data_IF_766020688956
#
_entry.id   IF_766020688956
#
_cell.length_a   1.000
_cell.length_b   1.000
_cell.length_c   1.000
_cell.angle_alpha   90.00
_cell.angle_beta   90.00
_cell.angle_gamma   90.00
#
_symmetry.space_group_name_H-M   'P 1'
#
loop_
_entity.id
_entity.type
_entity.pdbx_description
1 polymer ?
#
# COMPACT_ATOMS: atom_id res chain seq x y z
N UNK A 1 11.89 -8.48 27.40
CA UNK A 1 11.40 -9.27 26.50
C UNK A 1 12.19 -8.68 25.34
N UNK A 2 12.84 -10.38 25.06
CA UNK A 2 13.52 -10.38 23.21
C UNK A 2 12.04 -10.98 22.25
N UNK A 3 12.34 -10.01 21.19
CA UNK A 3 11.21 -10.42 20.20
C UNK A 3 11.78 -10.58 19.32
N UNK A 4 11.69 -11.43 17.88
CA UNK A 4 12.38 -11.42 16.60
C UNK A 4 11.24 -10.88 15.62
N UNK A 5 11.53 -10.04 14.93
CA UNK A 5 10.58 -10.04 13.94
C UNK A 5 11.25 -10.13 12.53
N UNK A 6 10.91 -10.89 11.97
CA UNK A 6 11.18 -11.01 10.29
C UNK A 6 10.56 -9.83 9.57
N UNK A 7 10.86 -8.94 8.53
CA UNK A 7 10.21 -7.89 7.19
C UNK A 7 11.47 -8.19 6.42
N UNK A 8 10.69 -7.66 5.42
CA UNK A 8 11.22 -7.30 3.92
C UNK A 8 11.40 -6.27 4.05
N UNK A 9 12.43 -5.55 3.06
CA UNK A 9 12.39 -4.44 2.82
C UNK A 9 12.90 -4.11 0.88
N UNK A 10 12.31 -3.15 -0.09
CA UNK A 10 12.62 -3.18 -0.92
C UNK A 10 13.59 -1.81 -0.62
N UNK A 11 14.83 -1.26 -1.28
CA UNK A 11 15.35 -0.78 -1.29
C UNK A 11 16.42 0.01 -2.93
N UNK A 12 16.51 0.92 -2.97
CA UNK A 12 17.21 2.82 -3.75
C UNK A 12 17.89 3.14 -3.72
N UNK A 13 19.12 3.10 -4.14
CA UNK A 13 20.67 3.87 -4.01
C UNK A 13 20.44 4.48 -5.32
N UNK A 14 20.03 5.78 -5.23
CA UNK A 14 20.09 6.74 -6.41
C UNK A 14 21.76 7.19 -7.42
N UNK A 15 22.60 7.01 -5.95
CA UNK A 15 24.13 7.08 -6.51
C UNK A 15 24.92 5.95 -7.03
N UNK A 16 24.06 4.85 -6.83
CA UNK A 16 24.76 2.90 -6.78
C UNK A 16 24.40 2.53 -8.40
N UNK A 17 22.89 2.84 -8.42
CA UNK A 17 22.05 2.09 -9.33
C UNK A 17 21.42 0.64 -8.47
N UNK A 18 22.27 0.92 -7.49
CA UNK A 18 21.90 -0.66 -6.61
C UNK A 18 20.24 -0.78 -5.82
N UNK A 19 19.87 -1.52 -6.60
CA UNK A 19 18.43 -1.97 -6.21
C UNK A 19 18.30 -3.25 -5.53
N UNK A 20 17.70 -3.29 -3.84
CA UNK A 20 17.40 -4.66 -3.72
C UNK A 20 16.12 -4.68 -2.89
N UNK A 21 15.94 -6.22 -2.64
CA UNK A 21 15.37 -6.62 -1.67
C UNK A 21 16.26 -7.10 -0.60
N UNK A 22 15.58 -6.79 0.85
CA UNK A 22 16.24 -7.60 1.91
C UNK A 22 15.18 -8.10 2.46
N UNK A 23 15.93 -9.40 3.04
CA UNK A 23 15.23 -10.19 4.14
C UNK A 23 15.87 -9.23 5.55
N UNK A 24 15.18 -9.26 6.60
CA UNK A 24 15.79 -8.82 7.74
C UNK A 24 15.32 -9.29 9.08
N UNK A 25 15.81 -9.42 10.31
CA UNK A 25 15.35 -9.58 11.54
C UNK A 25 15.51 -8.51 12.20
N UNK A 26 14.39 -7.63 12.77
CA UNK A 26 14.68 -7.00 13.93
C UNK A 26 14.31 -7.61 15.26
N UNK A 27 15.62 -7.47 15.71
CA UNK A 27 16.01 -7.95 17.23
C UNK A 27 15.42 -6.68 18.43
N UNK A 28 14.22 -6.78 18.95
CA UNK A 28 13.36 -6.05 20.09
C UNK A 28 13.41 -6.02 21.41
N UNK A 29 14.11 -5.75 22.21
CA UNK A 29 14.57 -5.47 23.52
C UNK A 29 13.58 -4.35 23.75
N UNK A 30 12.80 -5.26 25.14
CA UNK A 30 11.46 -4.27 25.42
C UNK A 30 11.29 -4.78 27.03
N UNK A 31 10.83 -3.49 27.82
CA UNK A 31 9.98 -3.88 29.27
C UNK A 31 8.61 -3.82 28.85
N UNK A 32 8.35 -5.33 28.92
CA UNK A 32 6.42 -5.39 29.01
C UNK A 32 5.58 -4.42 29.53
N UNK A 33 5.93 -4.39 31.02
CA UNK A 33 5.47 -3.40 32.20
C UNK A 33 5.33 -2.33 32.14
N UNK A 34 6.38 -1.60 30.71
CA UNK A 34 6.18 -0.05 30.34
C UNK A 34 6.15 0.32 29.40
N UNK A 35 5.06 -0.82 28.67
CA UNK A 35 5.05 -0.71 27.26
C UNK A 35 6.88 -0.23 26.19
N UNK A 36 8.02 0.25 26.52
CA UNK A 36 9.03 0.87 26.56
C UNK A 36 10.08 0.02 25.63
N UNK A 37 10.74 0.37 24.83
CA UNK A 37 11.19 -0.33 23.59
C UNK A 37 12.55 0.08 24.99
N UNK A 38 14.07 -0.96 24.52
CA UNK A 38 14.64 -0.27 24.97
C UNK A 38 15.97 -0.19 23.86
N UNK A 39 15.90 -1.48 23.38
CA UNK A 39 16.79 -1.30 22.20
C UNK A 39 15.95 -2.20 20.88
N UNK A 40 15.99 -1.60 19.52
CA UNK A 40 15.27 -2.43 18.27
C UNK A 40 17.28 -2.76 16.96
N UNK A 41 17.41 -3.89 17.12
CA UNK A 41 18.53 -4.02 16.39
C UNK A 41 18.25 -4.35 14.67
N UNK A 42 18.84 -4.23 14.10
CA UNK A 42 17.94 -4.37 12.46
C UNK A 42 19.35 -5.64 11.89
N UNK A 43 19.24 -7.03 11.86
CA UNK A 43 20.11 -7.56 11.03
C UNK A 43 19.54 -7.96 9.70
N UNK A 44 20.34 -7.57 8.69
CA UNK A 44 20.26 -8.03 7.41
C UNK A 44 20.61 -9.72 7.27
N UNK A 45 19.46 -10.91 6.93
CA UNK A 45 19.99 -12.05 6.67
C UNK A 45 20.23 -12.24 5.46
N UNK A 46 19.81 -11.78 4.60
CA UNK A 46 19.97 -12.04 3.13
C UNK A 46 19.62 -10.94 2.09
N UNK A 47 20.70 -10.57 0.66
CA UNK A 47 19.79 -9.58 -0.04
C UNK A 47 20.23 -10.09 -1.21
N UNK A 48 18.67 -9.38 -1.82
CA UNK A 48 18.68 -10.23 -3.56
C UNK A 48 19.03 -8.40 -4.33
N UNK A 49 20.10 -8.60 -5.57
CA UNK A 49 19.97 -7.45 -6.08
C UNK A 49 18.33 -7.72 -7.01
N UNK A 50 17.88 -6.41 -7.38
CA UNK A 50 16.84 -5.99 -7.95
C UNK A 50 16.71 -5.24 -9.34
N UNK A 51 16.41 -5.85 -10.32
CA UNK A 51 16.39 -5.07 -11.69
C UNK A 51 14.97 -3.53 -11.74
N UNK A 52 16.31 -2.83 -11.85
CA UNK A 52 15.27 -1.08 -11.60
C UNK A 52 14.76 -0.99 -9.95
N UNK A 53 14.46 -0.04 -9.87
CA UNK A 53 14.08 0.39 -8.32
C UNK A 53 12.90 0.06 -8.21
N UNK A 54 12.62 -0.71 -6.78
CA UNK A 54 11.48 -1.39 -6.23
C UNK A 54 10.56 -0.17 -6.31
N UNK A 55 9.69 -0.05 -6.56
CA UNK A 55 8.56 0.63 -6.05
C UNK A 55 6.83 0.00 -5.43
N UNK A 56 6.64 -0.77 -5.12
CA UNK A 56 5.79 -1.68 -4.45
C UNK A 56 6.27 -3.29 -3.74
N UNK A 57 5.82 -3.95 -3.03
CA UNK A 57 6.25 -4.86 -2.43
C UNK A 57 5.15 -5.06 -1.40
N UNK A 58 4.87 -6.54 -1.81
CA UNK A 58 3.55 -7.42 -1.21
C UNK A 58 4.51 -8.70 -0.17
N UNK A 59 4.16 -9.06 0.78
CA UNK A 59 4.64 -10.22 1.68
C UNK A 59 3.28 -10.82 1.83
N UNK A 60 3.11 -12.57 1.60
CA UNK A 60 2.26 -13.31 1.88
C UNK A 60 2.87 -14.14 3.22
N UNK A 61 2.10 -14.60 3.84
CA UNK A 61 2.49 -16.01 4.64
C UNK A 61 1.30 -17.14 4.49
N UNK A 62 1.88 -18.20 4.48
CA UNK A 62 0.93 -19.15 4.35
C UNK A 62 0.56 -19.96 5.48
N UNK A 63 -0.19 -20.71 6.19
CA UNK A 63 -0.35 -21.28 7.55
C UNK A 63 0.64 -22.30 7.55
N UNK A 64 1.36 -22.99 6.54
CA UNK A 64 2.60 -24.33 6.54
C UNK A 64 3.91 -23.39 6.34
N UNK A 65 3.89 -23.02 6.98
CA UNK A 65 5.03 -21.49 7.24
C UNK A 65 5.97 -20.80 5.58
N UNK A 66 5.43 -21.57 3.97
CA UNK A 66 5.90 -21.09 3.17
C UNK A 66 5.46 -19.41 3.27
N UNK A 67 6.18 -18.29 2.72
CA UNK A 67 6.21 -16.99 2.59
C UNK A 67 6.66 -16.43 1.08
N UNK A 68 5.98 -15.49 0.56
CA UNK A 68 6.42 -15.34 -0.96
C UNK A 68 6.40 -13.65 -0.54
N UNK A 69 7.37 -13.44 -1.59
CA UNK A 69 7.75 -11.87 -1.98
C UNK A 69 7.28 -11.48 -3.40
N UNK A 70 6.41 -10.47 -3.55
CA UNK A 70 6.07 -9.98 -5.04
C UNK A 70 6.72 -8.37 -5.05
N UNK A 71 7.37 -7.88 -5.98
CA UNK A 71 8.33 -6.37 -5.96
C UNK A 71 7.64 -6.22 -7.29
N UNK A 72 7.42 -5.29 -7.32
CA UNK A 72 7.40 -4.21 -8.93
C UNK A 72 8.35 -3.51 -8.63
N UNK A 73 8.81 -3.30 -10.04
CA UNK A 73 9.92 -2.42 -10.21
C UNK A 73 9.78 -0.83 -11.58
N UNK A 74 10.25 -0.06 -11.26
CA UNK A 74 10.21 0.95 -12.13
C UNK A 74 10.16 0.69 -13.57
N UNK A 75 10.64 -0.38 -13.63
CA UNK A 75 10.89 -0.90 -15.41
C UNK A 75 9.73 -1.46 -16.08
N UNK A 76 8.65 -1.96 -15.06
CA UNK A 76 7.34 -2.94 -15.57
C UNK A 76 7.60 -3.88 -15.06
N UNK A 77 8.22 -4.64 -14.21
CA UNK A 77 9.00 -5.87 -14.25
C UNK A 77 8.19 -6.72 -12.82
N UNK A 78 7.69 -7.65 -12.50
CA UNK A 78 7.25 -8.28 -11.83
C UNK A 78 8.16 -9.09 -11.18
N UNK A 79 8.87 -9.18 -10.07
CA UNK A 79 9.79 -10.51 -9.66
C UNK A 79 9.22 -11.02 -8.25
N UNK A 80 9.78 -12.06 -8.10
CA UNK A 80 9.18 -13.19 -7.07
C UNK A 80 9.87 -13.80 -6.14
N UNK A 81 9.58 -14.18 -4.99
CA UNK A 81 10.70 -14.94 -4.21
C UNK A 81 9.84 -16.00 -3.22
N UNK A 82 10.13 -16.72 -2.69
CA UNK A 82 9.57 -17.32 -1.57
C UNK A 82 10.58 -18.25 -0.68
N UNK A 83 10.47 -18.13 0.56
CA UNK A 83 11.05 -18.38 1.47
C UNK A 83 10.04 -19.18 2.59
N UNK A 84 10.90 -20.04 3.20
CA UNK A 84 10.04 -20.89 4.26
C UNK A 84 10.60 -20.55 6.31
N UNK A 85 9.89 -20.07 6.51
CA UNK A 85 10.25 -19.66 7.88
C UNK A 85 9.13 -21.15 8.55
N UNK A 86 10.43 -21.13 9.74
CA UNK A 86 9.77 -21.80 10.35
C UNK A 86 8.54 -22.03 11.37
N UNK A 87 7.63 -22.82 11.87
CA UNK A 87 6.84 -22.26 12.47
C UNK A 87 6.69 -22.95 13.95
N UNK A 88 8.20 -23.78 14.30
CA UNK A 88 8.05 -23.99 15.60
C UNK A 88 8.44 -22.70 16.71
N UNK A 89 8.12 -22.15 17.51
CA UNK A 89 8.63 -21.15 18.76
C UNK A 89 9.94 -21.01 18.94
N UNK A 90 10.91 -20.48 19.14
CA UNK A 90 12.38 -20.10 19.28
C UNK A 90 13.27 -20.80 18.00
N UNK A 91 12.76 -21.43 16.69
CA UNK A 91 13.11 -21.75 15.66
C UNK A 91 14.33 -20.58 15.24
N UNK A 92 15.64 -21.28 14.99
CA UNK A 92 16.88 -20.23 14.75
C UNK A 92 16.68 -19.82 13.17
N UNK A 93 17.35 -18.41 13.19
CA UNK A 93 17.11 -17.71 11.98
C UNK A 93 17.60 -18.77 10.30
N UNK A 94 19.25 -19.24 10.93
CA UNK A 94 19.09 -20.10 10.10
C UNK A 94 18.81 -21.16 9.31
N UNK A 95 17.64 -21.56 9.87
CA UNK A 95 16.64 -22.21 9.44
C UNK A 95 15.67 -21.83 8.45
N UNK A 96 15.72 -20.10 7.98
CA UNK A 96 14.93 -19.96 7.14
C UNK A 96 15.61 -20.40 5.68
N UNK A 97 14.88 -20.67 4.96
CA UNK A 97 15.34 -21.25 3.99
C UNK A 97 14.90 -20.27 2.37
N UNK A 98 15.25 -19.15 2.05
CA UNK A 98 14.90 -18.58 1.11
C UNK A 98 15.12 -18.79 -0.54
N UNK A 99 14.77 -19.17 -1.67
CA UNK A 99 14.35 -19.49 -2.94
C UNK A 99 14.18 -18.76 -4.19
N UNK A 100 14.98 -17.92 -4.45
CA UNK A 100 14.66 -16.66 -5.59
C UNK A 100 15.15 -18.29 -6.98
N UNK A 101 14.06 -19.07 -7.40
CA UNK A 101 13.90 -19.49 -8.03
C UNK A 101 13.95 -18.73 -9.81
N UNK A 102 14.24 -19.11 -11.02
CA UNK A 102 13.85 -19.78 -12.19
C UNK A 102 13.91 -21.01 -11.99
N UNK A 103 13.00 -22.20 -12.29
CA UNK A 103 13.54 -23.76 -13.35
C UNK A 103 13.52 -23.46 -14.40
N UNK A 104 15.18 -23.38 -14.62
CA UNK A 104 15.20 -23.21 -16.18
C UNK A 104 15.31 -21.63 -16.67
N UNK A 105 16.89 -20.82 -17.20
CA UNK A 105 16.94 -20.51 -18.22
C UNK A 105 18.45 -20.65 -18.06
N UNK A 106 19.07 -20.71 -19.34
CA UNK A 106 20.35 -21.21 -19.98
C UNK A 106 21.28 -20.90 -19.41
N UNK A 107 22.40 -22.14 -19.24
CA UNK A 107 23.95 -21.77 -18.76
C UNK A 107 24.63 -20.67 -19.48
N UNK A 108 24.16 -20.40 -20.42
CA UNK A 108 25.54 -19.23 -21.68
C UNK A 108 24.75 -17.84 -21.30
N UNK A 109 24.46 -17.53 -20.59
CA UNK A 109 24.49 -15.83 -20.01
C UNK A 109 25.08 -15.68 -18.71
N UNK A 110 26.23 -15.11 -18.73
CA UNK A 110 26.63 -14.46 -17.02
C UNK A 110 25.77 -14.36 -16.12
N UNK A 111 24.77 -15.21 -15.40
CA UNK A 111 23.97 -15.17 -14.16
C UNK A 111 24.06 -14.46 -13.05
N UNK A 112 23.98 -12.90 -13.21
CA UNK A 112 24.56 -12.45 -11.95
C UNK A 112 23.77 -13.26 -10.68
N UNK A 113 24.90 -13.72 -9.72
CA UNK A 113 23.94 -14.88 -8.91
C UNK A 113 23.96 -13.72 -7.98
N UNK A 114 22.64 -13.41 -7.14
CA UNK A 114 22.24 -12.79 -6.49
C UNK A 114 21.10 -11.75 -6.71
N UNK A 115 20.74 -11.90 -7.97
CA UNK A 115 19.40 -10.76 -8.16
C UNK A 115 18.72 -11.65 -8.44
N UNK A 116 17.20 -10.94 -8.08
CA UNK A 116 15.88 -11.52 -7.71
C UNK A 116 15.54 -11.45 -9.40
N UNK A 117 14.79 -12.78 -9.87
CA UNK A 117 14.41 -13.39 -10.87
C UNK A 117 13.17 -12.34 -10.88
N UNK A 118 13.81 -12.11 -12.27
CA UNK A 118 12.01 -11.61 -12.89
C UNK A 118 11.15 -12.85 -13.22
N UNK A 119 9.64 -12.27 -12.55
CA UNK A 119 8.63 -13.62 -13.18
C UNK A 119 7.62 -13.22 -14.31
N UNK A 120 7.89 -12.10 -14.82
CA UNK A 120 6.88 -11.38 -15.79
C UNK A 120 7.34 -9.83 -15.91
N UNK A 121 7.36 -9.78 -17.50
CA UNK A 121 7.09 -8.34 -17.28
C UNK A 121 5.44 -7.72 -18.39
N UNK A 122 4.86 -6.95 -17.57
CA UNK A 122 3.82 -7.24 -17.81
C UNK A 122 3.54 -5.46 -18.12
N UNK A 123 3.79 -4.79 -17.65
CA UNK A 123 4.01 -3.10 -18.01
C UNK A 123 4.93 -2.91 -18.81
N UNK A 124 4.94 -1.58 -19.06
CA UNK A 124 5.44 -1.01 -20.01
C UNK A 124 6.41 0.60 -19.56
N UNK A 125 5.79 0.72 -18.80
CA UNK A 125 5.94 1.39 -17.27
C UNK A 125 6.23 1.16 -15.81
N UNK A 126 6.59 1.99 -15.32
CA UNK A 126 6.68 1.38 -13.53
C UNK A 126 5.51 1.34 -13.08
N UNK A 127 5.56 -0.20 -12.17
CA UNK A 127 4.75 -0.79 -11.72
C UNK A 127 4.82 0.02 -10.21
N UNK A 128 3.02 0.81 -10.27
CA UNK A 128 2.95 1.58 -9.14
C UNK A 128 1.85 0.81 -7.67
N UNK A 129 0.98 -0.60 -7.97
CA UNK A 129 1.17 -0.99 -7.10
C UNK A 129 0.93 -2.68 -6.89
N UNK A 130 1.25 -3.37 -5.96
CA UNK A 130 0.83 -4.71 -6.30
C UNK A 130 0.44 -5.29 -5.07
N UNK A 131 -0.97 -6.28 -5.60
CA UNK A 131 -1.66 -6.85 -4.19
C UNK A 131 -1.78 -8.24 -4.59
N UNK A 132 -1.64 -9.50 -3.63
CA UNK A 132 -1.91 -10.85 -3.60
C UNK A 132 -3.22 -11.38 -2.98
N UNK A 133 -4.08 -11.67 -4.08
CA UNK A 133 -5.19 -12.26 -3.55
C UNK A 133 -4.73 -13.87 -2.81
N UNK A 134 -4.72 -14.60 -2.07
CA UNK A 134 -3.90 -15.44 -1.41
C UNK A 134 -5.09 -16.86 -1.41
N UNK A 135 -6.76 -16.43 -1.33
CA UNK A 135 -7.72 -16.88 -1.48
C UNK A 135 -7.79 -17.49 -3.32
N UNK A 136 -8.01 -16.85 -4.01
CA UNK A 136 -7.49 -16.43 -5.21
C UNK A 136 -6.46 -16.82 -6.40
N UNK A 137 -5.80 -17.34 -5.14
CA UNK A 137 -4.38 -17.55 -6.27
C UNK A 137 -3.63 -16.43 -7.40
N UNK A 138 -3.97 -15.05 -7.09
CA UNK A 138 -3.84 -14.30 -8.12
C UNK A 138 -2.99 -13.17 -7.29
N UNK A 139 -2.08 -12.46 -8.07
CA UNK A 139 -1.50 -11.11 -8.27
C UNK A 139 -2.09 -9.82 -8.96
N UNK A 140 -2.70 -9.01 -8.48
CA UNK A 140 -3.04 -7.41 -8.90
C UNK A 140 -1.59 -6.84 -9.21
N UNK A 141 -1.56 -6.12 -10.06
CA UNK A 141 -0.45 -5.03 -10.79
C UNK A 141 -1.44 -4.54 -11.39
N UNK A 142 -0.44 -2.85 -11.04
CA UNK A 142 -1.23 -1.65 -11.33
C UNK A 142 -0.38 -0.75 -11.88
N UNK A 143 -0.04 0.03 -13.29
CA UNK A 143 0.98 0.87 -13.79
C UNK A 143 0.58 1.86 -14.28
N UNK A 144 1.75 2.71 -14.31
CA UNK A 144 1.70 4.23 -14.82
C UNK A 144 1.34 4.31 -16.03
N UNK A 145 1.43 3.36 -16.95
CA UNK A 145 0.87 2.61 -18.04
C UNK A 145 -0.54 2.80 -18.21
N UNK A 146 -0.90 2.52 -17.31
CA UNK A 146 -2.45 2.52 -17.18
C UNK A 146 -3.31 1.25 -17.39
N UNK A 147 -2.43 0.26 -17.67
CA UNK A 147 -2.95 -1.33 -17.52
C UNK A 147 -2.53 -1.79 -15.86
N UNK A 148 -3.63 -2.88 -15.90
CA UNK A 148 -4.21 -3.58 -14.64
C UNK A 148 -3.98 -4.98 -15.00
N UNK A 149 -3.05 -5.46 -14.43
CA UNK A 149 -2.70 -7.05 -14.79
C UNK A 149 -3.47 -8.16 -13.59
N UNK A 150 -3.60 -9.49 -13.99
CA UNK A 150 -4.03 -10.35 -12.68
C UNK A 150 -3.14 -11.52 -13.16
N UNK A 151 -1.88 -12.05 -12.68
CA UNK A 151 -0.88 -13.00 -12.60
C UNK A 151 -1.21 -13.87 -11.44
N UNK A 152 -1.53 -15.23 -12.25
CA UNK A 152 -1.65 -16.60 -11.20
C UNK A 152 -0.19 -17.06 -10.65
N UNK A 153 -0.88 -17.57 -9.23
CA UNK A 153 0.35 -17.38 -8.23
C UNK A 153 1.17 -18.34 -8.31
N UNK A 154 0.16 -19.90 -8.99
CA UNK A 154 0.65 -21.43 -9.32
C UNK A 154 1.33 -20.99 -10.93
N UNK A 155 1.97 -20.27 -10.79
CA UNK A 155 2.91 -19.75 -12.42
C UNK A 155 3.84 -21.26 -12.41
N UNK A 156 3.69 -21.87 -12.89
CA UNK A 156 4.79 -22.74 -13.36
C UNK A 156 5.68 -22.62 -14.69
N UNK A 157 6.70 -22.48 -14.30
CA UNK A 157 8.14 -22.11 -15.51
C UNK A 157 7.77 -22.84 -16.42
N UNK A 158 7.49 -24.35 -16.79
CA UNK A 158 7.96 -25.14 -17.01
C UNK A 158 6.68 -25.88 -17.92
N UNK A 159 5.58 -24.55 -17.99
CA UNK A 159 3.98 -25.17 -18.54
C UNK A 159 4.34 -23.84 -19.56
N UNK A 160 4.20 -24.54 -20.67
CA UNK A 160 4.90 -23.69 -21.67
C UNK A 160 3.03 -23.63 -22.35
N UNK A 161 2.42 -23.58 -21.72
CA UNK A 161 0.66 -22.82 -21.97
C UNK A 161 0.92 -21.59 -21.46
N UNK A 162 0.49 -20.52 -22.44
CA UNK A 162 0.16 -19.22 -22.19
C UNK A 162 -0.76 -19.05 -20.91
N UNK A 163 0.22 -18.40 -20.02
CA UNK A 163 -0.41 -18.20 -18.63
C UNK A 163 -1.60 -16.95 -18.83
N UNK A 164 -3.14 -17.47 -18.28
CA UNK A 164 -3.66 -16.77 -19.35
C UNK A 164 -4.05 -15.18 -18.24
N UNK A 165 -2.61 -13.96 -18.32
CA UNK A 165 -2.75 -13.25 -18.16
C UNK A 165 -3.92 -12.32 -18.70
N UNK A 166 -4.74 -11.75 -17.72
CA UNK A 166 -5.74 -10.91 -17.82
C UNK A 166 -5.42 -9.39 -17.80
N UNK A 167 -5.49 -8.91 -18.81
CA UNK A 167 -5.07 -7.49 -18.80
C UNK A 167 -6.53 -7.28 -18.64
N UNK A 168 -6.85 -5.62 -18.02
CA UNK A 168 -8.15 -4.72 -18.00
C UNK A 168 -7.47 -3.52 -18.30
N UNK A 169 -8.14 -2.48 -18.95
CA UNK A 169 -7.87 -1.06 -18.50
C UNK A 169 -9.15 -0.55 -18.82
N UNK A 170 -9.06 0.58 -18.18
CA UNK A 170 -10.51 1.86 -18.42
C UNK A 170 -11.27 2.10 -20.25
N UNK A 171 -10.28 1.48 -21.14
CA UNK A 171 -10.56 1.78 -22.33
C UNK A 171 -10.29 3.19 -23.14
N UNK A 172 -10.32 4.15 -21.52
CA UNK A 172 -10.28 5.38 -22.05
C UNK A 172 -8.28 6.45 -22.44
N UNK A 173 -7.72 5.39 -21.83
CA UNK A 173 -6.68 5.33 -22.58
C UNK A 173 -5.55 6.79 -21.91
N UNK A 174 -5.68 7.31 -21.05
CA UNK A 174 -5.30 8.53 -20.25
C UNK A 174 -5.39 8.50 -19.15
N UNK A 175 -4.88 7.34 -18.31
CA UNK A 175 -5.72 6.88 -16.73
C UNK A 175 -4.04 6.49 -16.42
N UNK A 176 -3.03 6.93 -15.26
CA UNK A 176 -2.45 6.26 -14.85
C UNK A 176 -2.50 5.67 -13.33
N UNK A 177 -2.44 4.61 -12.62
CA UNK A 177 -2.70 3.77 -11.68
C UNK A 177 -1.51 3.92 -10.06
N UNK A 178 -2.36 4.86 -9.29
CA UNK A 178 -1.42 5.01 -7.93
C UNK A 178 -1.17 4.02 -6.95
N UNK A 179 -2.44 3.36 -6.91
CA UNK A 179 -2.78 2.43 -6.09
C UNK A 179 -3.49 1.67 -6.65
N UNK A 180 -3.78 0.38 -5.89
CA UNK A 180 -4.39 -0.74 -6.28
C UNK A 180 -4.52 -1.76 -5.22
N UNK A 181 -5.44 -2.55 -4.75
CA UNK A 181 -5.93 -3.52 -3.33
C UNK A 181 -7.08 -4.72 -3.50
N UNK A 182 -6.75 -5.14 -3.69
CA UNK A 182 -8.08 -6.49 -3.06
C UNK A 182 -9.12 -6.07 -2.08
N UNK A 183 -10.41 -6.12 -2.43
CA UNK A 183 -11.65 -5.75 -1.30
C UNK A 183 -12.23 -7.29 -0.83
N UNK A 184 -12.40 -8.00 -2.20
CA UNK A 184 -12.62 -9.51 -1.81
C UNK A 184 -12.42 -10.37 -2.83
N UNK A 185 -12.45 -11.94 -2.62
CA UNK A 185 -12.47 -12.29 -3.61
C UNK A 185 -12.25 -12.50 -5.31
N UNK A 186 -13.34 -11.72 -5.70
CA UNK A 186 -14.37 -11.22 -7.17
C UNK A 186 -13.93 -10.00 -7.70
N UNK A 187 -13.25 -8.69 -6.71
CA UNK A 187 -13.21 -7.76 -6.27
C UNK A 187 -11.97 -6.97 -5.87
N UNK A 188 -11.58 -5.39 -6.39
CA UNK A 188 -10.18 -5.09 -6.19
C UNK A 188 -10.53 -3.05 -6.47
N UNK A 189 -9.82 -2.52 -5.71
CA UNK A 189 -9.65 -0.95 -5.83
C UNK A 189 -8.74 -0.69 -6.64
N UNK A 190 -8.72 0.75 -7.50
CA UNK A 190 -7.65 1.15 -7.64
C UNK A 190 -7.54 2.83 -7.17
N UNK A 191 -6.95 3.46 -7.44
CA UNK A 191 -6.73 4.72 -7.36
C UNK A 191 -6.04 5.45 -8.98
N UNK A 192 -6.77 6.11 -9.91
CA UNK A 192 -6.33 6.61 -10.96
C UNK A 192 -5.47 8.27 -10.60
N UNK A 193 -5.11 8.50 -11.26
CA UNK A 193 -4.38 9.82 -10.97
C UNK A 193 -4.06 9.97 -12.53
N UNK A 194 -3.74 11.19 -13.16
CA UNK A 194 -3.46 11.90 -14.35
C UNK A 194 -1.55 12.71 -13.68
N UNK A 195 -0.77 12.72 -14.91
CA UNK A 195 0.86 12.93 -14.80
C UNK A 195 0.75 14.71 -14.93
N UNK A 196 1.64 15.05 -13.75
CA UNK A 196 1.75 16.62 -13.30
C UNK A 196 1.96 16.90 -14.75
N UNK A 197 1.91 16.61 -15.94
CA UNK A 197 2.38 17.47 -16.95
C UNK A 197 1.25 17.14 -18.07
N UNK A 198 -0.03 16.70 -17.80
CA UNK A 198 -0.94 16.67 -18.75
C UNK A 198 -2.32 16.97 -17.94
N UNK A 199 -2.17 17.29 -17.05
CA UNK A 199 -3.46 17.99 -15.98
C UNK A 199 -3.96 18.85 -17.11
N UNK A 200 -3.52 19.82 -18.11
CA UNK A 200 -4.67 20.80 -18.84
C UNK A 200 -5.39 19.71 -20.31
N UNK A 201 -5.44 18.80 -19.93
CA UNK A 201 -5.43 17.70 -21.33
C UNK A 201 -6.65 16.31 -20.97
N UNK A 202 -6.47 16.13 -19.63
CA UNK A 202 -7.78 15.13 -19.23
C UNK A 202 -8.55 16.24 -18.86
N UNK A 203 -10.11 16.51 -19.31
CA UNK A 203 -11.08 17.13 -18.52
C UNK A 203 -11.58 16.24 -16.91
N UNK A 204 -12.01 16.86 -15.99
CA UNK A 204 -12.50 16.59 -15.35
C UNK A 204 -12.82 15.07 -14.36
N UNK A 205 -13.04 14.18 -15.68
CA UNK A 205 -13.43 12.98 -15.56
C UNK A 205 -12.87 11.40 -15.28
N UNK A 206 -11.53 11.50 -14.65
CA UNK A 206 -10.80 10.94 -14.53
C UNK A 206 -10.07 10.25 -13.15
N UNK A 207 -10.09 11.21 -12.05
CA UNK A 207 -9.44 11.43 -11.20
C UNK A 207 -10.43 10.49 -9.86
N UNK A 208 -10.40 9.15 -9.58
CA UNK A 208 -11.12 8.81 -8.95
C UNK A 208 -10.67 7.50 -8.24
N UNK A 209 -11.43 6.84 -7.40
CA UNK A 209 -11.63 5.56 -6.65
C UNK A 209 -12.65 4.82 -7.72
N UNK A 210 -11.71 3.25 -8.39
CA UNK A 210 -12.35 2.91 -8.50
C UNK A 210 -12.53 1.13 -8.33
N UNK A 211 -13.83 0.75 -8.53
CA UNK A 211 -14.06 -0.98 -8.06
C UNK A 211 -14.62 -1.77 -9.36
N UNK A 212 -13.58 -2.58 -9.10
CA UNK A 212 -13.48 -3.47 -10.59
C UNK A 212 -14.43 -4.79 -9.88
N UNK A 213 -14.96 -5.81 -11.24
CA UNK A 213 -15.54 -6.99 -10.70
C UNK A 213 -14.94 -8.04 -11.45
N UNK A 214 -13.87 -8.45 -11.62
CA UNK A 214 -13.12 -9.79 -12.18
C UNK A 214 -14.04 -10.32 -13.32
N UNK A 215 -15.44 -10.62 -12.88
CA UNK A 215 -16.14 -11.42 -14.04
C UNK A 215 -16.76 -11.14 -14.27
N UNK A 216 -17.15 -9.39 -14.20
CA UNK A 216 -17.62 -8.66 -15.31
C UNK A 216 -16.34 -7.98 -16.04
N UNK A 217 -14.89 -7.38 -15.57
CA UNK A 217 -14.41 -7.13 -16.49
C UNK A 217 -14.79 -5.58 -16.42
N UNK A 218 -15.50 -5.09 -16.00
CA UNK A 218 -15.93 -3.46 -15.54
C UNK A 218 -15.35 -3.08 -13.80
N UNK A 219 -15.75 -1.58 -14.34
CA UNK A 219 -15.73 -0.91 -12.85
C UNK A 219 -16.39 0.17 -13.05
N UNK A 220 -16.67 0.36 -11.45
CA UNK A 220 -17.72 1.30 -10.99
C UNK A 220 -16.60 2.39 -10.21
N UNK A 221 -17.19 3.87 -10.07
CA UNK A 221 -16.12 5.03 -10.01
C UNK A 221 -16.75 5.54 -9.21
N UNK A 222 -16.14 6.39 -8.56
CA UNK A 222 -16.49 7.61 -7.36
C UNK A 222 -16.59 8.71 -8.27
N UNK A 223 -18.19 9.42 -7.60
CA UNK A 223 -17.91 10.57 -7.99
C UNK A 223 -16.75 12.09 -7.78
N UNK A 224 -16.18 12.18 -9.07
CA UNK A 224 -15.30 12.94 -9.33
C UNK A 224 -14.47 14.10 -8.40
N UNK A 225 -16.04 14.88 -7.68
CA UNK A 225 -15.86 15.87 -7.05
C UNK A 225 -15.39 15.11 -5.31
N UNK A 226 -15.28 14.64 -5.65
CA UNK A 226 -14.89 13.55 -4.30
C UNK A 226 -13.49 12.48 -4.66
N UNK A 227 -13.64 12.46 -5.47
CA UNK A 227 -12.17 11.62 -5.89
C UNK A 227 -10.88 11.78 -5.69
N UNK A 228 -11.40 13.67 -5.69
CA UNK A 228 -10.02 14.15 -5.04
C UNK A 228 -10.66 14.31 -3.74
N UNK A 229 -9.11 13.60 -2.83
CA UNK A 229 -10.10 13.63 -0.81
C UNK A 229 -9.54 15.10 -0.69
N UNK A 230 -10.18 16.11 -1.02
CA UNK A 230 -10.01 17.58 -0.91
C UNK A 230 -11.26 18.66 -1.33
N UNK A 231 -11.59 19.40 -0.98
CA UNK A 231 -12.76 19.92 -1.18
C UNK A 231 -12.46 21.02 -2.71
N UNK A 232 -13.72 21.18 -2.98
CA UNK A 232 -13.36 21.42 -5.02
C UNK A 232 -12.82 23.04 -5.23
N UNK A 233 -12.99 23.54 -3.91
CA UNK A 233 -11.86 24.89 -4.28
C UNK A 233 -10.61 24.82 -4.78
N UNK A 234 -9.53 24.02 -4.73
CA UNK A 234 -8.34 23.95 -5.02
C UNK A 234 -7.95 23.61 -6.48
N UNK A 235 -9.24 23.16 -7.39
CA UNK A 235 -8.96 23.18 -8.68
C UNK A 235 -8.86 24.52 -9.76
N UNK A 236 -9.44 25.15 -9.03
CA UNK A 236 -8.71 26.33 -9.66
C UNK A 236 -7.09 27.04 -9.30
N UNK A 237 -6.42 26.61 -8.72
CA UNK A 237 -4.98 26.68 -8.04
C UNK A 237 -4.27 26.02 -9.06
N UNK A 238 -4.67 25.14 -9.53
CA UNK A 238 -3.39 24.27 -10.03
C UNK A 238 -2.58 22.77 -9.79
N UNK A 239 -2.95 22.89 -8.20
CA UNK A 239 -2.75 21.85 -7.42
C UNK A 239 -4.07 20.47 -7.51
N UNK A 240 -3.52 19.44 -8.46
CA UNK A 240 -4.52 18.62 -8.31
C UNK A 240 -4.07 17.60 -7.13
N UNK A 241 -5.01 17.65 -6.20
CA UNK A 241 -5.08 16.53 -5.29
C UNK A 241 -5.06 14.85 -5.93
N UNK A 242 -4.11 14.40 -5.79
CA UNK A 242 -4.00 12.84 -6.16
C UNK A 242 -4.22 12.06 -4.75
N UNK A 243 -4.74 10.62 -4.98
CA UNK A 243 -4.69 9.65 -4.20
C UNK A 243 -3.53 8.64 -4.66
N UNK A 244 -2.44 8.94 -3.46
CA UNK A 244 -1.47 7.90 -3.80
C UNK A 244 -1.29 6.90 -2.76
N UNK A 245 -1.99 6.20 -2.62
CA UNK A 245 -2.65 5.08 -1.24
C UNK A 245 -3.60 4.88 -0.92
N UNK A 246 -3.87 3.91 -0.97
CA UNK A 246 -5.26 2.69 -0.08
C UNK A 246 -4.68 1.55 0.61
N UNK A 247 -6.44 1.23 1.51
CA UNK A 247 -6.49 0.23 2.04
C UNK A 247 -7.49 -0.29 2.00
N UNK A 248 -8.00 -1.85 2.06
CA UNK A 248 -9.68 -2.18 1.86
C UNK A 248 -9.55 -2.84 3.26
N UNK A 249 -10.84 -2.78 3.58
CA UNK A 249 -10.62 -3.48 5.07
C UNK A 249 -10.92 -5.02 5.36
N UNK A 250 -10.07 -5.23 6.14
CA UNK A 250 -10.08 -6.93 6.48
C UNK A 250 -11.09 -7.82 6.26
N UNK A 251 -11.90 -7.11 6.95
CA UNK A 251 -13.65 -7.78 7.63
C UNK A 251 -14.56 -7.11 6.94
N UNK A 252 -14.52 -6.23 6.34
CA UNK A 252 -15.75 -5.12 5.87
C UNK A 252 -15.45 -4.92 4.01
N UNK A 253 -15.75 -5.83 2.77
CA UNK A 253 -15.03 -5.46 1.58
C UNK A 253 -15.79 -4.50 0.56
N UNK A 254 -16.91 -3.97 1.66
CA UNK A 254 -17.24 -2.95 0.76
C UNK A 254 -17.01 -1.48 1.28
N UNK A 255 -15.77 -1.71 2.36
CA UNK A 255 -15.12 -0.26 2.64
C UNK A 255 -13.58 -0.40 2.29
N UNK A 256 -12.77 0.83 1.96
CA UNK A 256 -11.59 1.37 1.79
C UNK A 256 -11.41 2.67 2.52
N UNK A 257 -9.91 3.13 2.70
CA UNK A 257 -9.61 4.09 2.95
C UNK A 257 -8.34 4.75 2.00
N UNK A 258 -8.69 5.80 1.66
CA UNK A 258 -7.60 6.47 0.89
C UNK A 258 -6.50 7.46 1.58
N UNK A 259 -5.41 7.43 0.91
CA UNK A 259 -4.62 8.88 1.39
C UNK A 259 -4.38 9.23 0.13
N UNK A 260 -4.08 10.60 0.21
CA UNK A 260 -3.78 11.76 -0.82
C UNK A 260 -2.86 12.73 -0.01
N UNK A 261 -3.24 13.48 -1.51
CA UNK A 261 -2.16 14.92 -1.11
C UNK A 261 -2.35 15.76 -0.05
N UNK A 262 -1.46 16.39 0.76
CA UNK A 262 -1.80 17.48 1.59
C UNK A 262 -2.14 17.07 2.85
N UNK A 263 -1.79 15.21 3.11
CA UNK A 263 -1.98 15.10 4.42
C UNK A 263 -3.57 14.70 4.28
N UNK A 264 -4.20 14.32 3.09
CA UNK A 264 -5.47 14.06 2.83
C UNK A 264 -5.74 12.52 3.27
N UNK A 265 -7.09 12.24 4.28
CA UNK A 265 -7.37 10.94 4.68
C UNK A 265 -9.12 10.45 4.41
N UNK A 266 -9.34 9.80 3.47
CA UNK A 266 -10.99 9.85 3.74
C UNK A 266 -10.94 8.06 3.79
N UNK A 267 -12.42 7.76 4.16
CA UNK A 267 -13.00 6.47 4.13
C UNK A 267 -14.00 6.37 3.46
N UNK A 268 -14.32 5.29 2.89
CA UNK A 268 -15.55 5.34 2.09
C UNK A 268 -16.21 3.93 1.77
N UNK A 269 -17.59 4.06 1.35
CA UNK A 269 -18.44 2.81 1.20
C UNK A 269 -18.21 2.39 -0.21
N UNK A 270 -17.52 1.44 -0.69
CA UNK A 270 -17.00 1.19 -1.84
C UNK A 270 -18.53 0.90 -2.91
N UNK A 271 -19.79 0.99 -2.42
CA UNK A 271 -21.05 0.81 -2.93
C UNK A 271 -20.82 2.30 -3.58
N UNK A 272 -20.64 2.99 -3.41
CA UNK A 272 -20.96 4.63 -3.72
C UNK A 272 -22.22 4.90 -4.08
N UNK A 273 -22.33 4.99 -2.92
CA UNK A 273 -23.84 5.72 -2.72
C UNK A 273 -24.00 7.17 -2.82
N UNK A 274 -22.89 7.94 -1.87
CA UNK A 274 -22.48 9.09 -2.02
C UNK A 274 -20.96 9.43 -1.73
N UNK A 275 -21.14 10.38 -1.27
CA UNK A 275 -19.46 11.06 -0.85
C UNK A 275 -18.90 9.62 0.01
N UNK A 276 -17.28 10.39 0.88
CA UNK A 276 -16.88 9.64 1.45
C UNK A 276 -17.74 8.92 2.71
N UNK A 277 -17.57 8.33 3.88
CA UNK A 277 -18.23 8.43 4.91
C UNK A 277 -17.84 8.91 6.11
N UNK A 278 -15.94 9.35 5.95
CA UNK A 278 -15.24 10.66 6.53
C UNK A 278 -14.51 10.73 5.52
N UNK A 279 -13.64 12.34 6.32
CA UNK A 279 -12.82 12.76 5.83
C UNK A 279 -12.09 13.54 6.34
N UNK A 280 -10.53 13.42 6.82
CA UNK A 280 -9.90 14.38 7.28
C UNK A 280 -9.05 15.08 6.27
N UNK A 281 -9.32 16.51 6.03
CA UNK A 281 -9.26 17.17 4.56
C UNK A 281 -7.81 17.64 4.23
N UNK A 282 -6.73 17.35 5.70
CA UNK A 282 -5.67 17.77 5.47
C UNK A 282 -5.57 19.31 5.51
N UNK A 283 -4.10 19.68 5.88
CA UNK A 283 -4.06 21.21 6.44
C UNK A 283 -3.42 21.72 4.92
N UNK A 284 -3.32 22.91 4.77
CA UNK A 284 -2.24 23.40 3.80
C UNK A 284 -0.53 23.33 4.11
N UNK A 285 -0.17 22.77 3.67
CA UNK A 285 1.17 22.41 3.81
C UNK A 285 1.71 21.25 4.52
N UNK A 286 0.32 20.24 4.74
CA UNK A 286 0.96 19.04 5.20
C UNK A 286 1.61 17.58 4.09
N UNK A 287 2.32 17.04 4.44
CA UNK A 287 2.93 16.39 3.20
C UNK A 287 1.75 15.42 2.94
N UNK A 288 2.37 14.82 1.58
CA UNK A 288 1.69 13.52 0.51
C UNK A 288 1.36 12.37 1.64
N UNK A 289 0.49 11.89 1.66
CA UNK A 289 0.20 10.61 2.08
C UNK A 289 0.84 9.59 1.37
N UNK A 290 1.59 8.47 1.30
CA UNK A 290 2.42 7.55 1.37
C UNK A 290 1.70 6.32 1.65
N UNK A 291 0.96 6.16 2.70
CA UNK A 291 0.51 4.86 3.04
C UNK A 291 -0.13 5.37 4.18
N UNK A 292 -1.95 4.39 3.82
CA UNK A 292 -2.62 4.24 4.93
C UNK A 292 -2.79 2.64 5.05
N UNK A 293 -3.64 2.59 6.01
CA UNK A 293 -3.39 1.39 7.13
C UNK A 293 -5.07 1.27 8.03
N UNK A 294 -6.20 0.47 7.94
CA UNK A 294 -6.82 0.51 8.93
C UNK A 294 -6.14 -0.04 10.16
N UNK A 295 -6.64 0.64 11.30
CA UNK A 295 -5.84 0.08 12.57
C UNK A 295 -6.52 -1.14 13.13
N UNK A 296 -5.79 -2.36 13.18
CA UNK A 296 -5.91 -3.70 13.25
C UNK A 296 -6.50 -3.74 14.81
N UNK A 297 -5.51 -2.67 15.77
CA UNK A 297 -5.84 -3.03 17.31
C UNK A 297 -7.11 -2.72 17.75
N UNK A 298 -8.09 -2.09 17.11
CA UNK A 298 -9.20 -1.63 17.50
C UNK A 298 -10.33 -2.67 17.45
N UNK A 299 -10.82 -2.74 18.64
CA UNK A 299 -12.18 -3.34 18.75
C UNK A 299 -13.23 -2.49 18.14
N UNK A 300 -14.16 -3.11 17.33
CA UNK A 300 -15.07 -2.92 16.67
C UNK A 300 -16.30 -2.70 17.37
N UNK A 301 -16.69 -1.50 17.67
CA UNK A 301 -18.37 -1.47 17.55
C UNK A 301 -18.96 -1.46 16.26
N UNK A 302 -19.83 -1.92 16.27
CA UNK A 302 -20.56 -2.46 15.21
C UNK A 302 -20.95 -1.62 14.12
N UNK A 303 -20.88 -0.51 14.46
CA UNK A 303 -21.41 0.47 14.11
C UNK A 303 -20.36 2.35 13.84
N UNK A 304 -19.34 1.85 14.16
CA UNK A 304 -18.01 2.63 14.35
C UNK A 304 -16.94 2.94 13.02
N UNK A 305 -16.96 3.93 12.71
CA UNK A 305 -16.04 4.15 11.24
C UNK A 305 -14.38 3.82 12.28
N UNK A 306 -13.75 2.38 12.08
CA UNK A 306 -12.27 2.31 12.53
C UNK A 306 -11.31 3.45 12.31
N UNK A 307 -10.63 3.49 13.26
CA UNK A 307 -9.37 4.27 13.13
C UNK A 307 -8.53 3.84 12.07
N UNK A 308 -7.36 5.22 11.27
CA UNK A 308 -6.58 4.71 10.50
C UNK A 308 -5.24 5.29 10.61
N UNK A 309 -4.50 4.20 10.56
CA UNK A 309 -3.22 4.69 10.70
C UNK A 309 -2.71 4.71 9.16
N UNK A 310 -1.76 6.27 8.63
CA UNK A 310 -0.92 7.03 7.98
C UNK A 310 0.35 7.48 7.85
N UNK A 311 1.26 7.90 6.80
CA UNK A 311 2.86 8.06 7.04
C UNK A 311 2.68 8.70 5.72
N UNK A 312 3.85 10.08 5.70
CA UNK A 312 3.65 11.37 5.02
C UNK A 312 5.28 11.55 4.43
N UNK A 313 5.06 12.44 3.37
CA UNK A 313 6.19 12.61 2.92
C UNK A 313 7.31 13.66 3.70
N UNK A 314 6.41 14.32 4.96
CA UNK A 314 7.20 14.94 5.77
C UNK A 314 7.59 14.77 6.78
N UNK A 315 7.57 13.24 6.78
CA UNK A 315 8.23 13.06 7.96
C UNK A 315 7.18 12.42 9.45
N UNK A 316 5.51 12.45 9.40
CA UNK A 316 5.23 11.85 9.85
C UNK A 316 4.76 10.76 9.88
N UNK A 317 4.20 9.93 10.96
CA UNK A 317 3.52 8.72 11.21
C UNK A 317 1.93 9.02 12.18
N UNK A 318 1.03 8.95 11.74
CA UNK A 318 -0.18 9.24 12.24
C UNK A 318 -0.94 8.31 12.56
N UNK A 319 -2.16 8.88 13.72
CA UNK A 319 -3.62 8.11 13.47
C UNK A 319 -4.91 8.99 13.48
N UNK A 320 -5.49 8.61 12.44
CA UNK A 320 -7.07 9.60 12.89
C UNK A 320 -7.91 8.85 13.07
N UNK A 321 -8.82 9.25 14.26
CA UNK A 321 -9.81 8.88 14.91
C UNK A 321 -11.25 9.50 14.23
N UNK A 322 -11.95 8.51 14.18
CA UNK A 322 -13.34 9.55 13.43
C UNK A 322 -14.61 9.63 14.37
N UNK A 323 -14.02 9.66 15.70
CA UNK A 323 -15.29 9.70 17.47
C UNK A 323 -16.44 10.24 16.79
N UNK A 324 -17.45 10.34 16.92
CA UNK A 324 -18.69 11.20 16.84
C UNK A 324 -19.15 11.95 15.29
N UNK A 325 -18.32 11.44 14.43
CA UNK A 325 -18.64 11.71 12.98
C UNK A 325 -19.29 10.88 12.27
N UNK A 326 -20.46 10.77 11.89
CA UNK A 326 -21.20 10.26 10.71
C UNK A 326 -20.66 10.89 9.22
N UNK A 327 -21.72 9.95 8.58
CA UNK A 327 -21.89 10.62 7.03
C UNK A 327 -22.67 11.73 6.74
N UNK A 328 -23.76 12.16 7.59
CA UNK A 328 -24.71 13.42 7.74
C UNK A 328 -23.53 14.83 7.47
N UNK A 329 -22.70 14.78 8.46
CA UNK A 329 -21.65 16.44 7.89
C UNK A 329 -21.13 16.29 7.01
N UNK A 330 -20.90 15.52 5.90
CA UNK A 330 -20.31 15.60 4.46
C UNK A 330 -21.48 16.13 3.45
N UNK A 331 -22.72 15.94 3.65
CA UNK A 331 -24.19 16.00 2.92
C UNK A 331 -24.45 17.60 2.93
N UNK A 332 -24.06 18.20 4.40
CA UNK A 332 -24.71 19.84 4.53
C UNK A 332 -23.35 20.95 3.60
N UNK A 333 -22.33 20.00 2.87
CA UNK A 333 -21.37 20.62 1.95
C UNK A 333 -21.91 21.02 0.51
N UNK A 334 -23.17 19.99 0.03
CA UNK A 334 -23.52 20.21 -1.10
C UNK A 334 -24.47 21.14 -2.11
N UNK A 335 -24.54 21.85 -0.52
CA UNK A 335 -25.98 23.19 -0.92
C UNK A 335 -25.40 24.71 -0.81
N UNK A 336 -23.74 25.40 -0.65
CA UNK A 336 -23.66 26.03 -0.24
C UNK A 336 -22.25 26.23 -0.92
N UNK A 337 -22.39 27.11 -2.11
CA UNK A 337 -21.51 27.68 -2.47
C UNK A 337 -20.39 28.51 -1.69
N UNK A 338 -20.81 29.09 -0.68
CA UNK A 338 -19.90 29.83 0.25
C UNK A 338 -19.38 28.20 1.77
N UNK A 339 -18.25 27.77 0.79
CA UNK A 339 -17.67 26.41 1.89
C UNK A 339 -16.95 27.06 3.05
N UNK A 340 -17.36 27.61 4.18
CA UNK A 340 -17.25 27.59 5.49
C UNK A 340 -16.50 25.96 5.92
N UNK A 341 -15.21 25.37 5.60
CA UNK A 341 -15.30 24.01 6.13
C UNK A 341 -15.49 24.14 7.47
N UNK A 342 -16.51 23.35 7.99
CA UNK A 342 -16.92 23.14 9.38
C UNK A 342 -16.07 22.18 9.51
N UNK A 343 -14.83 22.70 10.77
CA UNK A 343 -13.83 21.97 11.95
C UNK A 343 -14.70 20.30 11.83
N UNK A 344 -15.82 20.52 12.32
CA UNK A 344 -17.02 19.19 12.81
C UNK A 344 -16.52 18.15 12.02
N UNK A 345 -16.48 17.73 10.68
CA UNK A 345 -16.09 16.47 10.12
C UNK A 345 -14.91 15.58 10.06
N UNK A 346 -14.19 16.54 10.21
CA UNK A 346 -12.35 16.43 10.78
C UNK A 346 -11.84 15.46 11.56
N UNK A 347 -11.80 14.57 11.45
CA UNK A 347 -11.11 13.22 12.15
C UNK A 347 -10.13 14.06 13.04
N UNK A 348 -9.98 13.42 14.50
CA UNK A 348 -8.87 14.02 15.02
C UNK A 348 -7.83 13.13 14.83
N UNK A 349 -6.87 13.89 14.70
CA UNK A 349 -5.59 13.30 13.84
C UNK A 349 -4.24 13.39 15.45
N UNK A 350 -3.75 12.00 15.37
CA UNK A 350 -2.88 11.71 16.84
C UNK A 350 -1.21 11.22 16.00
N UNK A 351 -0.23 12.04 16.08
CA UNK A 351 1.11 11.77 15.43
C UNK A 351 1.82 11.21 16.55
N UNK A 352 2.50 9.82 15.95
CA UNK A 352 2.67 9.05 16.81
C UNK A 352 4.48 9.26 16.51
N UNK A 353 5.02 9.43 15.72
CA UNK A 353 6.61 9.74 15.44
C UNK A 353 6.50 10.98 14.35
N UNK A 354 6.90 11.43 14.43
CA UNK A 354 7.92 12.57 13.30
C UNK A 354 9.34 12.32 13.36
N UNK A 355 9.42 12.20 12.04
CA UNK A 355 11.37 12.49 11.83
C UNK A 355 11.55 13.39 10.71
N UNK A 356 12.85 13.63 10.72
CA UNK A 356 13.07 14.68 9.80
C UNK A 356 12.97 14.78 8.23
N UNK A 357 12.82 13.21 7.83
CA UNK A 357 12.53 13.41 6.10
C UNK A 357 11.42 12.19 5.91
N UNK A 358 11.10 12.12 4.81
CA UNK A 358 10.14 11.05 4.65
C UNK A 358 9.61 9.80 5.33
N UNK A 359 8.44 9.31 5.76
CA UNK A 359 8.36 7.98 5.94
C UNK A 359 7.38 7.28 4.87
N UNK A 360 8.21 6.47 4.22
CA UNK A 360 7.45 6.23 3.14
C UNK A 360 6.66 5.02 2.82
N UNK A 361 6.53 4.02 4.28
CA UNK A 361 6.14 3.16 4.58
C UNK A 361 6.04 2.44 6.01
N UNK A 362 4.97 1.90 5.98
CA UNK A 362 4.86 1.33 7.93
C UNK A 362 3.81 -0.30 7.49
N UNK A 363 4.44 -0.96 8.40
CA UNK A 363 3.63 -2.20 8.83
C UNK A 363 3.51 -2.57 10.25
N UNK A 364 2.35 -2.96 10.73
CA UNK A 364 1.67 -3.37 12.31
C UNK A 364 1.71 -4.43 12.08
N UNK A 365 1.82 -4.62 13.37
CA UNK A 365 1.37 -6.17 13.85
C UNK A 365 1.07 -6.24 15.75
N UNK A 366 -0.08 -5.90 15.92
CA UNK A 366 -1.20 -5.36 16.92
C UNK A 366 -0.62 -4.26 17.33
N UNK A 367 0.18 -3.98 18.37
CA UNK A 367 0.77 -2.60 19.16
C UNK A 367 2.67 -2.08 18.53
N UNK A 368 2.98 -3.11 17.81
CA UNK A 368 3.99 -3.40 17.53
C UNK A 368 4.08 -2.23 15.41
N UNK A 369 4.90 -1.23 15.46
CA UNK A 369 4.48 -0.46 14.23
C UNK A 369 6.46 -1.09 13.62
N UNK A 370 6.82 -0.93 12.21
CA UNK A 370 7.91 -1.05 11.82
C UNK A 370 7.46 -0.09 10.66
N UNK A 371 8.16 0.98 10.85
CA UNK A 371 8.02 2.49 9.97
C UNK A 371 9.42 2.52 9.31
N UNK A 372 9.58 2.58 7.89
CA UNK A 372 10.56 2.54 6.48
C UNK A 372 10.69 4.38 6.62
N UNK A 373 11.63 4.86 6.83
CA UNK A 373 12.25 6.06 6.25
C UNK A 373 13.07 6.41 5.18
N UNK A 374 12.89 7.95 4.70
CA UNK A 374 13.93 8.06 3.62
C UNK A 374 15.98 7.32 4.31
N UNK A 375 16.69 7.01 3.35
CA UNK A 375 17.73 6.35 3.12
C UNK A 375 17.36 5.18 3.56
N UNK A 376 16.77 4.10 3.36
CA UNK A 376 16.73 2.82 4.31
C UNK A 376 16.60 2.36 5.69
N UNK A 377 16.50 3.78 6.60
CA UNK A 377 16.62 3.50 8.14
C UNK A 377 15.12 3.18 8.39
N UNK A 378 15.06 2.65 9.76
CA UNK A 378 13.90 2.04 10.38
C UNK A 378 14.00 2.52 11.19
N UNK A 379 12.43 3.22 11.59
CA UNK A 379 11.74 3.10 13.19
C UNK A 379 10.93 2.06 13.39
N UNK A 380 11.03 1.98 14.86
CA UNK A 380 10.04 0.98 15.58
C UNK A 380 9.80 1.67 16.73
N UNK A 381 8.07 1.21 16.74
CA UNK A 381 7.44 1.84 17.55
C UNK A 381 6.28 0.67 18.21
N UNK A 382 6.56 1.12 19.43
CA UNK A 382 5.72 -0.06 20.24
C UNK A 382 4.43 0.56 21.25
N UNK A 383 3.12 0.86 20.47
CA UNK A 383 2.05 1.81 20.92
C UNK A 383 1.62 1.12 22.43
N UNK A 384 0.68 1.93 22.72
CA UNK A 384 0.11 1.25 24.26
C UNK A 384 -1.33 0.12 23.64
N UNK A 385 -1.27 -0.55 24.26
CA UNK A 385 -2.77 -1.38 24.02
C UNK A 385 -3.97 -0.96 24.34
N UNK A 386 -4.59 -0.25 23.56
CA UNK A 386 -6.09 0.35 24.01
C UNK A 386 -7.08 -0.49 24.28
N UNK A 387 -6.70 -1.97 25.12
CA UNK A 387 -7.18 -2.72 26.24
C UNK A 387 -8.22 -1.42 27.26
N UNK A 388 -9.28 -1.01 27.18
CA UNK A 388 -9.87 -0.51 27.98
C UNK A 388 -11.07 -1.48 28.68
#
# INVERSE_FOLDING_TARGET
>A
MLAHRLFVTGGWRQDFRQHTVSIADLEVTSIPSQEKVLNANKQVLTDFGHRGRVTCLQVRQWADGNVMVVTGSAQGAVSRMRFRVPLAPGSALDQIQAWSQPLMVDMDTDTDAGFLCTWQQCHTDTIAAIDINAEKQQVLTAGIDGQLHLLPLDWDPDSAASTSQTCYSDQQGYISYHAAQWSSMDTFVTASTTDDNDMYLIGDSNLCLQVWDTRKRSCRQSDLKWGLTGAPQDIGKGTARQIHSIATHPSQPDKCVSGGSNGTVAVWDLRFAAAPVVANTGKQNAGDVWQVQFDADYESGAAQTPPVLFCTDDGNLGRVDWAGHGAAALTQMQDNEQEQYNDSSNGHVSILLTEASSVNGFDVDGTDIVAVVEQECMCYIRRRSQTF
#
